data_IF_150142814078
#
_entry.id   IF_150142814078
#
_cell.length_a   1.000
_cell.length_b   1.000
_cell.length_c   1.000
_cell.angle_alpha   90.00
_cell.angle_beta   90.00
_cell.angle_gamma   90.00
#
_symmetry.space_group_name_H-M   'P 1'
#
loop_
_entity.id
_entity.type
_entity.pdbx_description
1 polymer ?
#
# COMPACT_ATOMS: atom_id res chain seq x y z
N UNK A 1 8.96 -27.74 -13.37
CA UNK A 1 10.13 -27.51 -12.90
C UNK A 1 11.31 -27.12 -13.45
N UNK A 2 11.52 -25.41 -12.86
CA UNK A 2 12.27 -24.81 -13.14
C UNK A 2 12.21 -23.70 -12.66
N UNK A 3 12.07 -23.11 -11.78
CA UNK A 3 12.17 -21.73 -11.57
C UNK A 3 13.46 -20.95 -11.86
N UNK A 4 13.07 -19.97 -12.62
CA UNK A 4 13.60 -18.74 -13.23
C UNK A 4 13.92 -17.80 -12.27
N UNK A 5 15.22 -17.95 -11.16
CA UNK A 5 15.69 -16.70 -10.75
C UNK A 5 16.46 -15.81 -11.26
N UNK A 6 15.97 -14.70 -11.58
CA UNK A 6 16.36 -13.73 -11.99
C UNK A 6 17.84 -13.10 -11.24
N UNK A 7 18.65 -12.89 -12.01
CA UNK A 7 19.87 -12.80 -11.82
C UNK A 7 20.30 -11.54 -10.79
N UNK A 8 19.06 -10.54 -10.88
CA UNK A 8 19.33 -8.96 -10.49
C UNK A 8 19.09 -8.95 -9.20
N UNK A 9 19.12 -10.02 -8.35
CA UNK A 9 18.69 -10.49 -7.07
C UNK A 9 20.00 -11.04 -6.51
N UNK A 10 21.14 -10.36 -6.23
CA UNK A 10 21.96 -10.65 -5.77
C UNK A 10 23.09 -8.92 -4.67
N UNK A 11 22.69 -8.81 -4.08
CA UNK A 11 23.14 -7.73 -3.06
C UNK A 11 22.26 -7.90 -1.87
N UNK A 12 22.70 -8.28 -0.63
CA UNK A 12 22.49 -7.78 0.61
C UNK A 12 21.51 -6.66 1.25
N UNK A 13 20.28 -7.61 1.72
CA UNK A 13 19.39 -6.86 2.68
C UNK A 13 19.27 -7.72 4.26
N UNK A 14 20.04 -7.79 4.91
CA UNK A 14 20.07 -8.46 6.02
C UNK A 14 19.36 -8.42 6.81
N UNK A 15 17.73 -7.53 6.52
CA UNK A 15 16.59 -7.84 7.57
C UNK A 15 15.65 -9.03 6.69
N UNK A 16 15.72 -10.05 5.90
CA UNK A 16 14.56 -11.10 5.45
C UNK A 16 15.14 -12.25 5.81
N UNK A 17 16.59 -12.40 6.77
CA UNK A 17 16.86 -13.34 7.36
C UNK A 17 16.41 -13.68 8.66
N UNK A 18 15.90 -12.21 9.27
CA UNK A 18 15.54 -11.99 10.67
C UNK A 18 14.74 -12.78 10.66
N UNK A 19 13.27 -12.77 10.16
CA UNK A 19 12.12 -12.92 10.38
C UNK A 19 11.78 -13.84 8.84
N UNK A 20 12.17 -15.28 9.29
CA UNK A 20 11.22 -16.15 8.31
C UNK A 20 10.07 -15.91 7.62
N UNK A 21 9.10 -16.25 6.98
CA UNK A 21 8.13 -16.11 6.33
C UNK A 21 7.18 -17.42 6.31
N UNK A 22 6.34 -17.96 6.82
CA UNK A 22 5.69 -19.77 6.27
C UNK A 22 5.25 -19.54 4.82
N UNK A 23 4.67 -18.09 4.24
CA UNK A 23 4.17 -17.93 3.20
C UNK A 23 5.34 -17.93 1.99
N UNK A 24 5.03 -18.43 0.63
CA UNK A 24 5.78 -18.61 -0.84
C UNK A 24 4.78 -17.55 -1.44
N UNK A 25 5.14 -16.40 -1.69
CA UNK A 25 5.16 -15.38 -2.87
C UNK A 25 4.60 -16.30 -4.56
N UNK A 26 3.85 -16.33 -5.08
CA UNK A 26 3.47 -16.58 -6.55
C UNK A 26 3.28 -15.10 -7.33
N UNK A 27 3.69 -15.16 -8.46
CA UNK A 27 3.38 -14.14 -9.62
C UNK A 27 2.44 -15.15 -10.57
N UNK A 28 1.53 -14.34 -11.14
CA UNK A 28 0.67 -14.01 -12.42
C UNK A 28 1.65 -14.36 -13.44
N UNK A 29 1.43 -15.82 -14.53
CA UNK A 29 2.08 -16.27 -15.43
C UNK A 29 2.70 -15.32 -16.69
N UNK A 30 1.24 -14.24 -16.69
CA UNK A 30 1.25 -13.19 -18.20
C UNK A 30 2.05 -12.01 -17.42
N UNK A 31 2.50 -11.91 -16.12
CA UNK A 31 2.86 -10.68 -15.83
C UNK A 31 3.64 -9.58 -16.91
N UNK A 32 3.86 -9.74 -17.28
CA UNK A 32 5.03 -9.20 -18.67
C UNK A 32 3.95 -8.61 -19.49
N UNK A 33 3.15 -9.14 -20.16
CA UNK A 33 1.73 -8.99 -21.02
C UNK A 33 0.82 -7.80 -20.47
N UNK A 34 0.72 -7.99 -19.05
CA UNK A 34 -0.01 -7.52 -18.23
C UNK A 34 0.95 -5.98 -17.94
N UNK A 35 2.09 -5.63 -17.93
CA UNK A 35 2.27 -4.65 -17.56
C UNK A 35 2.56 -3.53 -18.95
N UNK A 36 3.30 -4.76 -19.93
CA UNK A 36 3.48 -3.87 -21.00
C UNK A 36 2.01 -3.47 -21.33
N UNK A 37 1.25 -4.18 -21.29
CA UNK A 37 -0.41 -3.47 -21.70
C UNK A 37 -0.95 -2.28 -21.43
N UNK A 38 -1.19 -2.78 -19.58
CA UNK A 38 -1.54 -1.93 -18.62
C UNK A 38 -0.71 -0.21 -18.83
N UNK A 39 0.68 -0.41 -18.41
CA UNK A 39 1.23 0.39 -17.94
C UNK A 39 1.41 1.74 -19.76
N UNK A 40 1.65 1.07 -20.70
CA UNK A 40 1.16 1.49 -21.77
C UNK A 40 0.02 2.41 -21.44
N UNK A 41 -1.20 1.71 -21.61
CA UNK A 41 -2.61 2.26 -21.74
C UNK A 41 -2.15 3.72 -20.38
N UNK A 42 -1.80 3.42 -19.54
CA UNK A 42 -1.69 4.33 -18.77
C UNK A 42 -0.99 5.74 -19.15
N UNK A 43 0.33 5.56 -19.99
CA UNK A 43 1.48 6.11 -20.58
C UNK A 43 0.42 6.73 -21.32
N UNK A 44 -0.14 6.42 -22.08
CA UNK A 44 -0.70 7.25 -23.23
C UNK A 44 -2.22 8.02 -22.78
N UNK A 45 -2.99 7.81 -21.96
CA UNK A 45 -3.83 8.55 -21.39
C UNK A 45 -3.93 9.16 -20.30
N UNK A 46 -2.94 8.93 -19.27
CA UNK A 46 -3.13 9.51 -18.02
C UNK A 46 -2.10 10.95 -18.09
N UNK A 47 -2.87 11.69 -17.79
CA UNK A 47 -2.29 13.24 -17.65
C UNK A 47 -1.32 13.53 -16.42
N UNK A 48 0.13 13.08 -16.93
CA UNK A 48 1.29 12.73 -15.66
C UNK A 48 1.72 14.07 -16.21
N UNK A 49 2.07 15.05 -14.77
CA UNK A 49 2.54 16.13 -14.80
C UNK A 49 4.21 16.63 -16.09
N UNK A 50 4.62 15.43 -16.06
CA UNK A 50 6.52 15.26 -16.70
C UNK A 50 6.89 14.12 -16.95
N UNK A 51 8.13 13.98 -17.36
CA UNK A 51 8.78 12.56 -18.14
C UNK A 51 8.89 11.83 -16.52
N UNK A 52 9.43 12.97 -15.21
CA UNK A 52 10.02 12.19 -14.23
C UNK A 52 8.92 11.37 -13.50
N UNK A 53 7.49 11.92 -13.40
CA UNK A 53 6.63 11.16 -13.10
C UNK A 53 5.85 9.70 -13.89
N UNK A 54 6.01 10.32 -15.07
CA UNK A 54 6.00 8.62 -15.87
C UNK A 54 6.92 7.83 -15.93
N UNK A 55 8.63 7.88 -15.21
CA UNK A 55 9.47 7.07 -15.20
C UNK A 55 8.87 6.69 -13.76
N UNK A 56 8.51 7.22 -12.69
CA UNK A 56 8.25 7.10 -11.39
C UNK A 56 7.23 6.23 -10.98
N UNK A 57 5.81 6.43 -12.16
CA UNK A 57 4.55 5.04 -12.95
C UNK A 57 5.32 4.17 -12.88
N UNK A 58 5.99 3.87 -13.83
CA UNK A 58 6.61 2.81 -14.69
C UNK A 58 7.25 2.16 -13.55
N UNK A 59 8.42 2.63 -12.73
CA UNK A 59 9.62 2.04 -11.61
C UNK A 59 8.72 1.60 -10.32
N UNK A 60 7.35 1.93 -10.35
CA UNK A 60 6.48 1.46 -9.25
C UNK A 60 5.78 0.21 -9.77
N UNK A 61 5.98 -0.30 -10.81
CA UNK A 61 5.33 -1.60 -11.22
C UNK A 61 4.06 -1.51 -10.79
N UNK A 62 2.77 -1.08 -10.41
CA UNK A 62 1.42 -1.60 -9.98
C UNK A 62 0.87 -2.59 -10.91
N UNK A 63 1.26 -2.57 -12.36
CA UNK A 63 0.38 -4.39 -12.52
C UNK A 63 1.60 -5.01 -12.17
N UNK A 64 2.61 -5.10 -11.53
CA UNK A 64 3.46 -6.31 -10.61
C UNK A 64 2.77 -6.69 -9.47
N UNK A 65 2.32 -5.43 -8.50
CA UNK A 65 1.70 -5.95 -7.53
C UNK A 65 0.52 -6.61 -8.25
N UNK A 66 -0.50 -6.37 -8.51
CA UNK A 66 -1.74 -6.38 -8.91
C UNK A 66 -1.57 -8.47 -9.32
N UNK A 67 -0.35 -8.43 -10.42
CA UNK A 67 -0.17 -9.77 -10.63
C UNK A 67 0.68 -10.96 -9.30
N UNK A 68 1.02 -10.07 -8.29
CA UNK A 68 1.63 -10.83 -7.29
C UNK A 68 0.28 -10.92 -6.27
N UNK A 69 -0.61 -10.21 -6.03
CA UNK A 69 -2.07 -10.44 -5.47
C UNK A 69 -3.07 -11.23 -5.91
N UNK A 70 -2.86 -11.86 -7.92
CA UNK A 70 -3.65 -11.97 -7.91
C UNK A 70 -3.02 -13.33 -8.65
N UNK A 71 -1.93 -14.15 -8.37
CA UNK A 71 -1.33 -14.82 -9.13
C UNK A 71 -2.34 -16.16 -9.90
N UNK A 72 -3.49 -16.39 -9.30
CA UNK A 72 -4.60 -17.42 -9.81
C UNK A 72 -5.52 -17.10 -11.02
N UNK A 73 -5.61 -15.18 -10.95
CA UNK A 73 -6.41 -14.55 -11.71
C UNK A 73 -6.57 -15.06 -13.37
N UNK A 74 -7.90 -15.44 -14.21
CA UNK A 74 -8.38 -15.72 -15.35
C UNK A 74 -7.33 -14.77 -16.09
N UNK A 75 -6.67 -15.40 -16.57
CA UNK A 75 -5.94 -14.35 -18.45
C UNK A 75 -6.91 -13.27 -18.65
N UNK A 76 -7.73 -13.48 -18.91
CA UNK A 76 -9.11 -12.74 -19.67
C UNK A 76 -9.51 -11.38 -18.61
N UNK A 77 -9.04 -11.54 -17.07
CA UNK A 77 -9.65 -10.65 -16.17
C UNK A 77 -8.20 -9.73 -15.35
N UNK A 78 -7.27 -10.44 -15.24
CA UNK A 78 -5.71 -9.89 -14.83
C UNK A 78 -5.80 -8.33 -15.28
N UNK A 79 -6.36 -8.58 -16.81
CA UNK A 79 -5.54 -6.75 -16.79
C UNK A 79 -6.46 -5.46 -16.33
N UNK A 80 -8.31 -6.10 -16.31
CA UNK A 80 -8.60 -4.93 -15.73
C UNK A 80 -8.91 -4.96 -14.05
N UNK A 81 -8.31 -5.94 -13.48
CA UNK A 81 -7.95 -6.05 -11.91
C UNK A 81 -6.56 -4.82 -11.93
N UNK A 82 -5.62 -4.95 -12.54
CA UNK A 82 -4.20 -4.30 -12.62
C UNK A 82 -4.79 -2.87 -13.13
N UNK A 83 -5.71 -2.83 -14.07
CA UNK A 83 -5.94 -1.37 -14.51
C UNK A 83 -7.18 -0.92 -13.48
N UNK A 84 -7.69 -1.22 -12.34
CA UNK A 84 -8.61 -0.91 -11.68
C UNK A 84 -7.36 -0.11 -10.17
N UNK A 85 -6.31 -1.07 -9.94
CA UNK A 85 -5.66 -0.86 -8.90
C UNK A 85 -4.59 0.10 -9.60
N UNK A 86 -4.01 0.51 -10.57
CA UNK A 86 -3.56 1.66 -10.95
C UNK A 86 -4.07 2.42 -11.03
N UNK A 87 -5.24 2.72 -11.54
CA UNK A 87 -5.96 4.16 -11.53
C UNK A 87 -6.12 4.32 -9.63
N UNK A 88 -6.36 3.34 -9.32
CA UNK A 88 -6.29 3.85 -7.76
C UNK A 88 -5.13 4.12 -6.83
N UNK A 89 -3.74 3.52 -7.15
CA UNK A 89 -2.97 4.18 -6.84
C UNK A 89 -2.61 5.67 -7.29
N UNK A 90 -2.84 6.07 -8.54
CA UNK A 90 -2.75 7.10 -8.82
C UNK A 90 -3.19 8.19 -8.40
N UNK A 91 -4.15 7.77 -7.78
CA UNK A 91 -5.44 8.51 -7.47
C UNK A 91 -5.09 8.47 -5.73
N UNK A 92 -4.72 7.64 -5.10
CA UNK A 92 -4.23 8.21 -3.52
C UNK A 92 -3.07 8.74 -3.75
N UNK A 93 -1.79 8.67 -4.47
CA UNK A 93 -0.98 9.64 -4.80
C UNK A 93 -1.55 10.85 -4.75
N UNK A 94 -2.51 11.33 -5.05
CA UNK A 94 -2.83 12.65 -5.91
C UNK A 94 -3.35 13.73 -4.18
N UNK A 95 -3.80 12.33 -3.24
CA UNK A 95 -4.70 12.99 -2.30
C UNK A 95 -3.61 13.11 -1.42
N UNK A 96 -2.65 12.93 -1.57
CA UNK A 96 -1.55 13.32 -0.59
C UNK A 96 -1.18 15.05 -0.60
N UNK A 97 -1.41 15.23 -1.59
CA UNK A 97 -1.76 17.05 -2.13
C UNK A 97 -2.92 17.88 -1.42
N UNK A 98 -3.97 17.26 -0.76
CA UNK A 98 -5.25 17.61 -1.15
C UNK A 98 -5.46 18.00 0.38
N UNK A 99 -6.77 18.94 0.60
CA UNK A 99 -7.01 18.86 1.88
C UNK A 99 -7.67 17.55 2.53
N UNK A 100 -8.36 17.48 3.43
CA UNK A 100 -9.36 16.29 3.33
C UNK A 100 -10.72 16.24 3.17
N UNK A 101 -10.88 17.53 2.43
CA UNK A 101 -12.57 17.95 1.83
C UNK A 101 -11.96 17.88 0.31
N UNK A 102 -11.05 18.39 0.17
CA UNK A 102 -11.16 18.69 -1.06
C UNK A 102 -10.73 17.33 -2.02
N UNK A 103 -9.97 16.23 -1.27
CA UNK A 103 -9.89 14.81 -1.03
C UNK A 103 -11.14 14.15 -1.14
N UNK A 104 -11.67 14.23 -0.63
CA UNK A 104 -13.33 14.27 -0.01
C UNK A 104 -13.96 14.03 -1.54
N UNK A 105 -13.82 15.46 -2.17
CA UNK A 105 -14.99 15.89 -3.24
C UNK A 105 -14.39 15.29 -4.34
N UNK A 106 -13.33 15.14 -4.81
CA UNK A 106 -12.58 14.35 -5.55
C UNK A 106 -12.63 12.39 -5.84
N UNK A 107 -12.82 12.29 -4.72
CA UNK A 107 -13.16 11.02 -4.73
C UNK A 107 -14.82 10.83 -4.87
N UNK A 108 -15.56 11.80 -4.59
CA UNK A 108 -17.03 11.26 -4.46
C UNK A 108 -17.35 11.78 -6.05
N UNK A 109 -16.88 12.84 -6.62
CA UNK A 109 -16.75 13.05 -8.09
C UNK A 109 -16.54 12.11 -8.94
N UNK A 110 -15.52 11.03 -8.60
CA UNK A 110 -15.34 9.81 -9.07
C UNK A 110 -16.15 8.85 -9.66
N UNK A 111 -17.03 8.53 -8.37
CA UNK A 111 -17.15 7.44 -7.94
C UNK A 111 -18.82 7.63 -9.04
N UNK A 112 -19.43 8.03 -8.99
CA UNK A 112 -20.42 8.39 -10.21
C UNK A 112 -20.13 7.40 -11.59
N UNK A 113 -18.90 7.17 -11.57
CA UNK A 113 -18.23 6.78 -13.45
C UNK A 113 -18.22 5.09 -13.00
N UNK A 114 -17.83 4.37 -11.60
CA UNK A 114 -17.84 3.07 -11.03
C UNK A 114 -18.89 2.75 -11.23
N UNK A 115 -20.44 3.25 -11.32
CA UNK A 115 -21.51 2.88 -11.41
C UNK A 115 -21.96 2.59 -12.72
N UNK A 116 -21.02 3.12 -13.46
CA UNK A 116 -22.07 3.87 -14.92
C UNK A 116 -22.88 4.60 -15.51
N UNK A 117 -23.72 4.98 -14.14
CA UNK A 117 -24.82 5.59 -14.36
C UNK A 117 -24.72 7.67 -14.59
N UNK A 118 -23.14 7.49 -14.54
CA UNK A 118 -22.98 9.32 -15.19
C UNK A 118 -21.74 9.30 -16.50
N UNK A 119 -22.13 9.45 -17.26
CA UNK A 119 -21.48 9.80 -18.79
C UNK A 119 -20.04 10.79 -18.31
N UNK A 120 -18.98 10.22 -18.43
CA UNK A 120 -17.58 10.88 -18.16
C UNK A 120 -17.49 11.99 -19.09
N UNK A 121 -16.98 13.55 -18.75
CA UNK A 121 -16.20 14.09 -19.81
C UNK A 121 -15.09 13.84 -20.45
N UNK A 122 -14.98 13.72 -21.58
CA UNK A 122 -13.92 13.00 -22.61
C UNK A 122 -12.78 13.88 -22.42
N UNK A 123 -12.76 14.88 -22.29
CA UNK A 123 -11.58 16.14 -21.84
C UNK A 123 -10.80 15.40 -20.67
N UNK A 124 -11.68 14.60 -19.62
CA UNK A 124 -11.05 14.53 -18.43
C UNK A 124 -10.51 12.99 -18.34
N UNK A 125 -9.39 12.52 -18.41
CA UNK A 125 -8.87 11.36 -18.33
C UNK A 125 -9.34 10.67 -17.37
N UNK A 126 -9.22 11.04 -16.21
CA UNK A 126 -9.33 10.09 -14.94
C UNK A 126 -10.73 9.68 -14.75
N UNK A 127 -11.72 10.65 -15.42
CA UNK A 127 -13.02 10.34 -15.65
C UNK A 127 -13.45 9.09 -16.49
N UNK A 128 -13.12 9.35 -17.83
CA UNK A 128 -13.41 8.39 -18.73
C UNK A 128 -12.55 7.20 -18.88
N UNK A 129 -11.34 7.30 -18.24
CA UNK A 129 -10.84 5.99 -17.62
C UNK A 129 -11.31 5.24 -16.74
N UNK A 130 -11.54 5.93 -15.24
CA UNK A 130 -12.53 5.02 -14.52
C UNK A 130 -13.53 4.48 -14.95
N UNK A 131 -14.35 5.54 -15.89
CA UNK A 131 -16.03 4.38 -16.23
C UNK A 131 -15.27 3.28 -17.15
N UNK A 132 -14.53 3.58 -18.04
CA UNK A 132 -14.15 2.35 -19.19
C UNK A 132 -13.42 1.41 -18.48
N UNK A 133 -12.99 1.27 -17.29
CA UNK A 133 -12.39 0.54 -16.24
C UNK A 133 -13.17 -0.10 -16.38
N UNK A 134 -14.38 0.21 -15.35
CA UNK A 134 -15.70 -0.27 -14.97
C UNK A 134 -16.89 -0.92 -15.94
N UNK A 135 -16.73 -0.31 -17.24
CA UNK A 135 -17.63 -0.82 -18.20
C UNK A 135 -16.79 -2.41 -18.91
N UNK A 136 -15.79 -2.36 -18.52
CA UNK A 136 -14.86 -3.44 -19.23
C UNK A 136 -15.05 -4.48 -18.13
N UNK A 137 -15.10 -4.33 -16.89
CA UNK A 137 -15.26 -5.43 -15.98
C UNK A 137 -16.86 -5.66 -15.93
N UNK A 138 -17.83 -5.01 -16.03
CA UNK A 138 -18.58 -5.31 -16.25
C UNK A 138 -19.43 -6.04 -17.80
N UNK A 139 -18.33 -6.00 -18.60
CA UNK A 139 -18.69 -6.64 -19.93
C UNK A 139 -18.18 -7.76 -19.73
N UNK A 140 -16.88 -8.41 -18.74
CA UNK A 140 -16.80 -9.56 -18.75
C UNK A 140 -17.51 -10.49 -17.47
N UNK A 141 -18.13 -9.73 -16.75
CA UNK A 141 -18.98 -10.55 -15.48
C UNK A 141 -19.74 -8.98 -14.37
N UNK A 142 -20.70 -9.07 -15.46
CA UNK A 142 -21.85 -7.63 -13.97
C UNK A 142 -22.22 -8.20 -13.04
N UNK A 143 -22.32 -9.40 -12.35
CA UNK A 143 -22.24 -9.21 -11.00
C UNK A 143 -21.42 -9.21 -10.44
N UNK A 144 -20.04 -9.69 -10.33
CA UNK A 144 -18.81 -9.75 -10.08
C UNK A 144 -17.93 -8.28 -10.04
N UNK A 145 -18.23 -7.74 -11.11
CA UNK A 145 -17.85 -6.26 -11.36
C UNK A 145 -18.65 -5.67 -10.23
N UNK A 146 -20.46 -5.39 -9.99
CA UNK A 146 -20.73 -4.56 -9.18
C UNK A 146 -20.18 -4.99 -7.56
N UNK A 147 -20.44 -6.23 -7.31
CA UNK A 147 -19.85 -6.64 -6.03
C UNK A 147 -18.30 -5.71 -5.93
N UNK A 148 -17.66 -5.22 -6.40
CA UNK A 148 -16.40 -4.48 -5.98
C UNK A 148 -16.60 -3.08 -6.24
N UNK A 149 -17.68 -2.79 -6.69
CA UNK A 149 -18.18 -0.85 -6.20
C UNK A 149 -18.31 -0.74 -5.04
N UNK A 150 -19.11 -0.95 -4.25
CA UNK A 150 -19.14 -1.04 -2.74
C UNK A 150 -17.90 -0.60 -1.77
N UNK A 151 -16.96 -2.16 -2.01
CA UNK A 151 -15.65 -1.98 -2.10
C UNK A 151 -14.68 -0.73 -1.87
N UNK A 152 -15.08 -0.34 -3.04
CA UNK A 152 -13.94 0.59 -3.70
C UNK A 152 -14.41 1.87 -3.01
N UNK A 153 -15.39 2.29 -2.61
CA UNK A 153 -16.28 3.66 -2.13
C UNK A 153 -16.06 3.51 -0.71
N UNK A 154 -16.49 2.88 -0.16
CA UNK A 154 -15.79 2.52 1.35
C UNK A 154 -14.33 2.67 1.28
N UNK A 155 -12.74 2.23 0.38
CA UNK A 155 -11.89 2.66 0.18
C UNK A 155 -11.57 4.02 0.27
N UNK A 156 -12.35 4.46 -1.04
CA UNK A 156 -12.23 5.91 -1.36
C UNK A 156 -12.49 6.90 -0.25
N UNK A 157 -13.48 6.53 0.76
CA UNK A 157 -14.04 7.47 1.91
C UNK A 157 -12.97 7.29 2.80
N UNK A 158 -12.62 5.83 3.00
CA UNK A 158 -11.28 5.98 3.63
C UNK A 158 -10.19 6.58 3.79
N UNK A 159 -9.80 6.86 2.46
CA UNK A 159 -8.40 7.40 2.86
C UNK A 159 -8.77 8.73 3.08
N UNK A 160 -9.68 9.89 3.16
CA UNK A 160 -10.24 11.01 3.40
C UNK A 160 -10.77 11.51 4.78
N UNK A 161 -11.09 10.01 5.58
CA UNK A 161 -11.65 10.07 6.78
C UNK A 161 -11.14 10.95 7.62
N UNK A 162 -11.60 11.91 8.43
CA UNK A 162 -11.09 13.44 9.65
C UNK A 162 -10.11 12.47 10.49
N UNK A 163 -10.73 10.93 10.87
CA UNK A 163 -10.17 10.04 11.89
C UNK A 163 -8.99 10.24 11.83
N UNK A 164 -8.39 9.80 10.40
CA UNK A 164 -6.44 10.02 10.15
C UNK A 164 -5.95 10.80 11.39
N UNK A 165 -6.24 11.83 11.12
CA UNK A 165 -6.00 12.86 12.15
C UNK A 165 -5.57 12.98 13.46
N UNK A 166 -6.29 11.92 14.29
CA UNK A 166 -6.55 11.46 16.00
C UNK A 166 -5.85 10.62 16.13
N UNK A 167 -5.31 9.22 15.20
CA UNK A 167 -4.91 8.17 15.35
C UNK A 167 -3.77 8.64 16.93
N UNK A 168 -3.62 8.16 17.81
CA UNK A 168 -2.46 8.06 18.26
C UNK A 168 -2.33 6.29 18.80
N UNK A 169 -3.17 5.51 18.97
CA UNK A 169 -3.18 4.19 19.26
C UNK A 169 -3.21 3.09 18.28
N UNK A 170 -2.65 1.86 18.69
CA UNK A 170 -1.98 0.95 17.28
C UNK A 170 -3.94 -0.08 17.18
N UNK A 171 -4.16 -0.04 18.17
CA UNK A 171 -5.34 -0.83 17.96
C UNK A 171 -6.92 0.31 17.26
N UNK A 172 -6.91 1.56 17.21
CA UNK A 172 -7.68 2.71 16.68
C UNK A 172 -7.15 2.50 15.05
N UNK A 173 -5.65 2.78 15.17
CA UNK A 173 -4.99 2.71 13.55
C UNK A 173 -5.88 1.24 13.24
N UNK A 174 -5.56 -0.17 13.73
CA UNK A 174 -6.00 -1.12 13.20
C UNK A 174 -7.24 -1.18 13.04
N UNK A 175 -8.27 -0.81 13.41
CA UNK A 175 -10.01 -0.38 12.98
C UNK A 175 -10.38 0.40 11.99
N UNK A 176 -9.37 1.56 11.84
CA UNK A 176 -9.09 2.56 10.62
C UNK A 176 -8.69 2.29 9.58
N UNK A 177 -7.62 1.50 9.47
CA UNK A 177 -6.67 0.78 8.37
C UNK A 177 -7.50 -0.26 7.69
N UNK A 178 -8.39 -1.09 8.39
CA UNK A 178 -8.63 -1.74 7.27
C UNK A 178 -9.68 -1.49 6.56
N UNK A 179 -10.38 -0.33 6.46
CA UNK A 179 -11.56 0.64 5.27
C UNK A 179 -10.01 1.09 4.72
N UNK A 180 -9.51 1.47 4.56
CA UNK A 180 -8.57 2.27 4.08
C UNK A 180 -7.42 1.79 3.32
N UNK A 181 -6.89 0.33 3.97
CA UNK A 181 -6.07 -0.76 2.97
C UNK A 181 -6.59 -1.00 2.02
N UNK A 182 -7.99 -1.05 1.81
CA UNK A 182 -8.58 -1.35 0.47
C UNK A 182 -8.82 -2.92 0.47
N UNK A 183 -8.88 -3.51 2.07
CA UNK A 183 -9.08 -5.09 2.17
C UNK A 183 -9.69 -6.06 1.82
N UNK A 184 -11.76 -4.94 2.19
CA UNK A 184 -12.36 -5.49 1.15
C UNK A 184 -12.56 -5.53 -0.58
N UNK A 185 -11.95 -4.35 -0.93
CA UNK A 185 -11.57 -4.35 -2.40
C UNK A 185 -11.05 -5.56 -2.50
N UNK A 186 -9.65 -5.50 -2.28
CA UNK A 186 -8.57 -6.67 -2.76
C UNK A 186 -9.34 -8.10 -2.57
N UNK A 187 -10.11 -8.26 -1.60
CA UNK A 187 -11.18 -9.46 -1.43
C UNK A 187 -12.27 -9.61 -2.74
N UNK A 188 -12.91 -8.38 -2.71
CA UNK A 188 -13.85 -8.41 -4.15
C UNK A 188 -13.10 -8.52 -5.42
N UNK A 189 -11.84 -7.39 -5.43
CA UNK A 189 -11.51 -8.15 -6.94
C UNK A 189 -10.44 -9.24 -7.45
N UNK A 190 -10.09 -10.25 -5.97
CA UNK A 190 -10.04 -11.40 -6.23
C UNK A 190 -11.21 -11.76 -6.62
N UNK A 191 -12.11 -12.08 -6.15
CA UNK A 191 -13.45 -12.84 -6.23
C UNK A 191 -13.50 -12.97 -7.97
N UNK A 192 -13.65 -11.26 -8.46
CA UNK A 192 -13.61 -11.04 -9.82
C UNK A 192 -12.59 -11.46 -10.36
N UNK A 193 -11.28 -11.51 -10.23
CA UNK A 193 -10.72 -11.93 -11.07
C UNK A 193 -10.29 -13.36 -11.41
N UNK A 194 -10.76 -14.24 -10.27
CA UNK A 194 -11.01 -15.61 -9.98
C UNK A 194 -11.83 -16.58 -10.76
N UNK A 195 -12.76 -15.49 -10.94
CA UNK A 195 -14.03 -15.84 -11.22
C UNK A 195 -14.70 -16.99 -9.97
N UNK A 196 -14.63 -16.31 -9.20
CA UNK A 196 -15.17 -17.16 -7.77
C UNK A 196 -16.68 -16.37 -7.02
N UNK A 197 -17.68 -17.09 -7.25
CA UNK A 197 -18.88 -17.23 -7.05
C UNK A 197 -19.33 -17.61 -5.39
N UNK A 198 -18.98 -16.97 -4.61
CA UNK A 198 -19.16 -16.95 -3.03
C UNK A 198 -20.57 -16.79 -2.63
N UNK A 199 -21.44 -17.41 -2.15
CA UNK A 199 -22.50 -17.16 -1.20
C UNK A 199 -22.41 -15.48 -0.10
N UNK A 200 -22.90 -14.97 0.23
CA UNK A 200 -22.98 -14.53 1.50
C UNK A 200 -22.22 -14.74 2.71
N UNK A 201 -22.93 -15.51 3.02
CA UNK A 201 -22.75 -16.87 4.22
C UNK A 201 -21.29 -17.54 3.98
N UNK A 202 -20.72 -17.63 2.60
CA UNK A 202 -19.59 -18.40 2.78
C UNK A 202 -18.28 -17.06 3.09
N UNK A 203 -18.52 -16.04 2.63
CA UNK A 203 -18.04 -14.99 2.91
C UNK A 203 -18.07 -14.65 4.31
N UNK A 204 -19.03 -14.53 4.75
CA UNK A 204 -19.20 -14.40 6.22
C UNK A 204 -18.56 -15.33 7.58
N UNK A 205 -18.75 -16.41 6.65
CA UNK A 205 -17.62 -17.53 7.33
C UNK A 205 -16.04 -17.73 7.66
N UNK A 206 -15.52 -16.65 6.51
CA UNK A 206 -14.13 -16.59 6.49
C UNK A 206 -13.87 -15.04 6.83
N UNK A 207 -14.52 -14.34 7.22
CA UNK A 207 -14.45 -12.75 7.84
C UNK A 207 -13.42 -12.72 8.39
N UNK A 208 -13.08 -13.32 9.81
CA UNK A 208 -12.02 -13.59 10.61
C UNK A 208 -10.68 -13.88 9.68
N UNK A 209 -10.78 -15.03 8.61
CA UNK A 209 -9.18 -14.78 7.80
C UNK A 209 -9.10 -13.85 7.14
N UNK A 210 -10.18 -12.86 6.67
CA UNK A 210 -10.15 -11.57 5.93
C UNK A 210 -9.24 -10.25 6.48
N UNK A 211 -10.00 -10.36 7.49
CA UNK A 211 -9.33 -9.45 8.86
C UNK A 211 -8.33 -9.88 9.06
N UNK A 212 -7.38 -10.98 9.28
CA UNK A 212 -6.26 -10.80 9.45
C UNK A 212 -5.94 -10.82 8.38
N UNK A 213 -5.66 -11.23 7.12
CA UNK A 213 -5.54 -10.95 6.25
C UNK A 213 -4.69 -9.29 5.91
N UNK A 214 -6.45 -8.81 6.39
CA UNK A 214 -5.89 -6.97 6.09
C UNK A 214 -4.90 -6.67 7.00
N UNK A 215 -4.88 -7.39 8.05
CA UNK A 215 -3.86 -6.11 9.08
C UNK A 215 -2.64 -6.38 9.06
N UNK A 216 -2.39 -7.87 8.13
CA UNK A 216 -0.58 -8.43 7.64
C UNK A 216 -0.69 -7.37 6.26
N UNK A 217 -1.16 -7.04 5.44
CA UNK A 217 -1.15 -6.38 4.55
C UNK A 217 -0.50 -4.79 5.11
N UNK A 218 -1.83 -4.30 5.85
CA UNK A 218 -1.10 -2.86 6.62
C UNK A 218 -0.35 -2.92 7.05
N UNK A 219 0.49 -3.88 8.17
CA UNK A 219 1.37 -3.77 8.73
C UNK A 219 2.80 -3.73 7.32
N UNK A 220 2.99 -4.82 6.11
CA UNK A 220 4.32 -4.82 5.87
C UNK A 220 3.90 -3.88 4.40
N UNK A 221 2.36 -3.12 4.27
CA UNK A 221 2.80 -1.80 3.46
C UNK A 221 3.26 -0.61 4.65
N UNK A 222 2.79 -0.59 5.60
CA UNK A 222 3.50 0.63 6.67
C UNK A 222 4.79 0.51 6.87
N UNK A 223 5.30 -0.85 6.95
CA UNK A 223 6.99 -0.77 7.28
C UNK A 223 7.91 -0.62 6.50
N UNK A 224 7.52 -0.98 5.07
CA UNK A 224 8.36 -0.44 3.86
C UNK A 224 7.94 1.05 3.25
N UNK A 225 6.39 1.18 3.12
CA UNK A 225 5.82 2.54 3.21
C UNK A 225 7.02 3.65 3.43
N UNK A 226 7.16 3.56 4.96
CA UNK A 226 7.64 4.72 6.03
C UNK A 226 8.20 5.67 5.47
N UNK A 227 9.02 5.63 4.93
CA UNK A 227 10.48 6.61 4.35
C UNK A 227 9.66 7.05 3.28
N UNK A 228 8.76 6.74 2.54
CA UNK A 228 7.80 7.88 1.32
C UNK A 228 6.81 8.40 2.05
N UNK A 229 6.05 8.34 3.24
CA UNK A 229 4.47 8.94 3.93
C UNK A 229 5.61 9.93 4.33
N UNK A 230 6.98 9.31 5.31
CA UNK A 230 7.44 9.95 5.93
C UNK A 230 8.35 11.57 5.24
N UNK A 231 8.63 11.12 4.02
CA UNK A 231 9.42 12.62 3.45
C UNK A 231 8.37 13.36 2.56
N UNK A 232 6.93 12.78 2.04
CA UNK A 232 5.89 13.73 1.58
C UNK A 232 4.83 14.26 3.25
N UNK A 233 4.97 13.83 3.99
CA UNK A 233 4.67 13.89 5.39
C UNK A 233 5.43 15.80 6.06
N UNK A 234 6.45 15.72 5.56
CA UNK A 234 7.78 16.71 5.58
C UNK A 234 7.48 18.04 4.84
N UNK A 235 7.14 17.46 3.23
CA UNK A 235 7.38 18.54 2.55
C UNK A 235 6.10 18.85 2.18
N UNK A 236 4.96 18.45 2.32
CA UNK A 236 3.94 18.44 1.73
C UNK A 236 3.07 18.96 3.39
N UNK A 237 2.41 20.22 3.63
CA UNK A 237 1.45 21.04 4.13
C UNK A 237 0.07 20.63 4.45
N UNK A 238 -0.56 19.66 3.79
CA UNK A 238 -1.59 19.42 3.28
C UNK A 238 -2.38 18.72 4.69
N UNK A 239 -3.39 18.41 4.75
CA UNK A 239 -4.40 17.23 5.61
C UNK A 239 -4.18 15.85 5.35
N UNK A 240 -3.95 15.53 3.89
CA UNK A 240 -4.25 14.25 2.95
C UNK A 240 -2.43 13.71 3.12
N UNK A 241 -1.31 14.76 3.42
CA UNK A 241 0.30 14.15 3.97
C UNK A 241 0.27 13.66 5.02
N UNK A 242 -0.62 13.68 6.24
CA UNK A 242 -0.25 13.50 6.90
C UNK A 242 0.12 12.19 7.57
N UNK A 243 0.93 12.14 8.48
CA UNK A 243 1.46 10.43 8.91
C UNK A 243 0.91 9.71 9.71
N UNK A 244 -0.18 8.96 9.09
CA UNK A 244 -0.81 8.02 9.80
C UNK A 244 -0.29 6.29 9.69
N UNK A 245 0.40 6.14 10.32
CA UNK A 245 1.22 4.82 9.85
C UNK A 245 2.11 3.93 11.27
N UNK A 246 1.95 2.73 11.28
CA UNK A 246 1.68 2.01 12.44
C UNK A 246 2.65 2.05 13.25
N UNK A 247 4.26 2.29 12.16
CA UNK A 247 5.48 2.69 13.00
C UNK A 247 5.69 3.53 13.19
N UNK A 248 4.92 4.62 13.24
CA UNK A 248 5.46 6.00 13.65
C UNK A 248 4.78 5.94 14.88
N UNK A 249 2.98 5.59 14.88
CA UNK A 249 2.05 5.07 16.11
C UNK A 249 2.51 4.36 17.46
N UNK A 250 3.45 3.62 17.02
CA UNK A 250 3.63 2.31 17.66
C UNK A 250 4.98 3.18 18.03
N UNK A 251 6.25 3.75 17.53
CA UNK A 251 7.38 4.32 18.04
C UNK A 251 7.46 5.14 18.97
N UNK A 252 6.18 5.92 18.99
CA UNK A 252 5.45 6.86 19.85
C UNK A 252 4.52 6.25 21.44
N UNK A 253 3.87 5.49 20.91
CA UNK A 253 3.25 4.73 21.74
C UNK A 253 3.86 4.71 22.78
N UNK A 254 4.91 3.18 22.46
CA UNK A 254 6.07 2.86 23.20
C UNK A 254 7.38 3.37 23.81
N UNK A 255 7.92 4.39 22.44
CA UNK A 255 8.80 5.65 22.95
C UNK A 255 9.92 4.86 23.08
N UNK A 256 10.24 4.27 21.34
CA UNK A 256 11.08 3.89 20.61
C UNK A 256 11.65 4.12 19.57
N UNK A 257 13.00 3.93 18.71
CA UNK A 257 13.42 4.43 18.02
C UNK A 257 12.53 3.80 16.34
N UNK A 258 12.59 4.27 15.39
CA UNK A 258 11.46 3.82 14.27
C UNK A 258 12.02 2.22 13.78
N UNK A 259 13.08 1.94 13.81
CA UNK A 259 13.79 1.08 13.88
C UNK A 259 13.19 -0.19 14.69
N UNK A 260 13.53 0.01 15.69
CA UNK A 260 12.95 -0.89 16.58
C UNK A 260 11.48 -1.00 16.53
N UNK A 261 10.40 0.05 16.74
CA UNK A 261 9.02 -0.05 16.12
C UNK A 261 9.07 -0.94 14.71
N UNK A 262 9.41 -0.63 13.42
CA UNK A 262 9.82 -1.98 12.18
C UNK A 262 10.24 -3.21 12.59
N UNK A 263 11.19 -3.21 13.58
CA UNK A 263 11.48 -5.27 14.07
C UNK A 263 9.92 -5.58 14.73
N UNK A 264 9.50 -4.70 16.07
CA UNK A 264 8.55 -5.16 16.57
C UNK A 264 7.39 -5.76 15.17
N UNK A 265 6.80 -4.66 14.63
CA UNK A 265 5.67 -5.00 13.85
C UNK A 265 6.04 -5.98 12.73
N UNK A 266 7.46 -6.48 12.26
CA UNK A 266 7.67 -7.42 11.68
C UNK A 266 7.43 -8.75 12.11
N UNK A 267 7.40 -9.05 13.73
CA UNK A 267 7.36 -10.16 14.68
C UNK A 267 5.75 -10.25 14.60
N UNK A 268 4.98 -9.03 14.39
CA UNK A 268 3.58 -9.16 14.68
C UNK A 268 3.20 -9.28 13.13
N UNK A 269 3.69 -9.21 12.26
CA UNK A 269 3.59 -9.60 10.55
C UNK A 269 3.66 -11.41 10.49
N UNK A 270 4.68 -11.86 11.24
CA UNK A 270 5.08 -13.18 10.89
C UNK A 270 3.81 -13.72 11.98
N UNK A 271 3.51 -13.24 13.35
CA UNK A 271 2.30 -13.60 14.00
C UNK A 271 0.64 -13.97 13.20
N UNK A 272 0.78 -12.73 12.27
CA UNK A 272 -0.42 -13.20 11.44
C UNK A 272 -0.62 -14.18 10.82
N UNK A 273 0.65 -14.33 9.80
CA UNK A 273 0.87 -15.51 9.37
C UNK A 273 0.40 -16.92 10.23
N UNK A 274 1.44 -16.56 10.94
CA UNK A 274 0.79 -18.37 12.12
C UNK A 274 -1.25 -17.92 12.50
N UNK A 275 -1.46 -17.54 13.00
CA UNK A 275 -3.11 -17.02 12.52
C UNK A 275 -3.33 -17.48 11.84
N UNK A 276 -3.10 -17.13 10.48
CA UNK A 276 -3.97 -17.22 9.38
C UNK A 276 -3.97 -18.73 9.19
N UNK A 277 -3.02 -19.57 9.07
CA UNK A 277 -2.88 -21.08 8.90
C UNK A 277 -3.99 -21.66 9.76
N UNK A 278 -3.47 -21.25 11.51
CA UNK A 278 -4.19 -22.23 12.68
C UNK A 278 -5.76 -21.67 12.07
N UNK A 279 -6.66 -20.58 11.80
CA UNK A 279 -7.81 -20.03 11.45
C UNK A 279 -8.24 -20.84 10.02
N UNK A 280 -7.40 -21.43 9.35
CA UNK A 280 -8.21 -21.76 8.30
C UNK A 280 -7.39 -23.38 8.39
N UNK A 281 -6.66 -24.22 8.95
CA UNK A 281 -6.93 -25.41 9.88
C UNK A 281 -8.07 -25.55 10.70
N UNK A 282 -8.76 -24.63 11.21
CA UNK A 282 -9.55 -24.86 12.15
C UNK A 282 -10.91 -25.08 11.40
N UNK A 283 -11.10 -23.95 10.10
CA UNK A 283 -12.07 -23.89 9.27
C UNK A 283 -12.21 -25.52 8.57
N UNK A 284 -10.99 -25.79 7.93
CA UNK A 284 -10.93 -27.12 7.52
C UNK A 284 -11.20 -28.59 8.84
N UNK A 285 -11.14 -28.23 10.01
CA UNK A 285 -11.58 -29.23 10.65
C UNK A 285 -12.84 -29.34 11.29
N UNK A 286 -13.51 -28.49 10.60
CA UNK A 286 -15.23 -28.53 10.66
C UNK A 286 -16.19 -29.58 10.00
N UNK A 287 -16.80 -30.12 10.92
CA UNK A 287 -17.61 -31.18 10.62
C UNK A 287 -18.22 -30.91 9.24
N UNK A 288 -18.67 -32.26 8.73
CA UNK A 288 -18.37 -32.45 7.49
C UNK A 288 -20.12 -31.49 6.50
N UNK A 289 -19.79 -30.33 5.76
CA UNK A 289 -20.89 -29.57 6.02
C UNK A 289 -20.42 -28.07 5.56
N UNK A 290 -19.15 -27.42 6.56
CA UNK A 290 -18.81 -26.46 6.14
C UNK A 290 -17.63 -26.39 6.29
N UNK A 291 -16.71 -26.78 5.23
CA UNK A 291 -15.37 -26.89 4.89
C UNK A 291 -15.22 -26.51 3.43
N UNK A 292 -13.88 -25.76 4.18
CA UNK A 292 -13.37 -24.91 2.76
C UNK A 292 -12.93 -25.97 1.49
N UNK A 293 -13.73 -25.69 0.44
CA UNK A 293 -13.83 -26.79 -0.84
C UNK A 293 -14.31 -25.80 -1.61
N UNK A 294 -13.94 -25.81 -3.26
CA UNK A 294 -14.46 -25.44 -4.31
C UNK A 294 -13.71 -23.58 -4.40
N UNK A 295 -14.42 -23.11 -4.94
CA UNK A 295 -14.65 -21.27 -5.06
C UNK A 295 -13.68 -20.96 -3.47
N UNK A 296 -14.65 -21.31 -2.41
CA UNK A 296 -14.07 -20.88 -1.12
C UNK A 296 -12.73 -21.53 -0.60
N UNK A 297 -12.27 -22.51 -1.23
CA UNK A 297 -10.79 -22.95 -0.77
C UNK A 297 -9.48 -22.14 -1.64
N UNK A 298 -10.10 -22.11 -2.69
CA UNK A 298 -9.44 -20.75 -4.09
C UNK A 298 -9.65 -19.41 -3.37
N UNK A 299 -10.22 -18.82 -2.67
CA UNK A 299 -10.50 -17.75 -2.02
C UNK A 299 -9.62 -17.67 -1.05
N UNK A 300 -9.70 -18.77 0.00
CA UNK A 300 -8.54 -18.45 1.34
C UNK A 300 -7.12 -18.36 0.48
N UNK A 301 -6.93 -19.40 -0.30
CA UNK A 301 -5.51 -19.56 -0.67
C UNK A 301 -5.26 -18.73 -1.29
N UNK A 302 -6.14 -17.96 -2.10
CA UNK A 302 -6.23 -16.26 -2.76
C UNK A 302 -5.41 -15.46 -1.85
N UNK A 303 -6.01 -15.20 -0.27
CA UNK A 303 -5.45 -14.43 0.91
C UNK A 303 -4.46 -14.77 0.91
N UNK A 304 -3.33 -15.69 1.17
CA UNK A 304 -2.30 -15.99 1.38
C UNK A 304 -1.50 -15.70 -0.02
N UNK A 305 -1.52 -15.68 -0.85
CA UNK A 305 -1.31 -15.12 -1.93
C UNK A 305 -1.14 -13.50 -1.65
N UNK A 306 -2.54 -12.71 -1.38
CA UNK A 306 -2.06 -11.60 -1.18
C UNK A 306 -1.15 -10.65 -0.25
N UNK A 307 -1.10 -11.89 0.78
CA UNK A 307 -0.31 -11.36 2.06
C UNK A 307 1.49 -11.34 1.19
N UNK A 308 1.33 -12.83 1.04
CA UNK A 308 3.23 -12.42 -0.05
C UNK A 308 3.37 -12.04 -0.82
N UNK A 309 2.34 -12.18 -1.75
CA UNK A 309 2.50 -11.12 -2.92
C UNK A 309 2.68 -9.59 -2.57
N UNK A 310 2.11 -8.87 -1.55
CA UNK A 310 2.17 -7.67 -0.71
C UNK A 310 3.72 -7.72 0.12
N UNK A 311 4.30 -8.58 0.18
CA UNK A 311 5.74 -8.20 0.58
C UNK A 311 6.59 -8.61 -0.21
N UNK A 312 6.16 -9.61 -1.27
CA UNK A 312 7.55 -9.55 -2.01
C UNK A 312 7.38 -8.51 -3.00
N UNK A 313 6.56 -7.53 -3.25
CA UNK A 313 6.15 -6.33 -4.39
C UNK A 313 6.74 -5.01 -3.05
N UNK A 314 6.19 -4.97 -2.08
CA UNK A 314 6.62 -4.08 -0.80
C UNK A 314 8.06 -4.00 -0.56
N UNK A 315 9.18 -5.22 -0.55
CA UNK A 315 10.47 -5.23 -0.77
C UNK A 315 11.21 -4.66 -1.71
N UNK A 316 10.42 -4.98 -2.71
CA UNK A 316 11.56 -4.90 -3.97
C UNK A 316 10.85 -3.39 -5.27
N UNK A 317 9.83 -2.80 -5.04
CA UNK A 317 9.33 -1.66 -5.95
C UNK A 317 10.09 -0.45 -5.51
N UNK A 318 10.79 0.29 -6.52
CA UNK A 318 11.25 1.37 -6.58
C UNK A 318 10.35 2.18 -6.32
N UNK A 319 9.16 2.51 -5.37
CA UNK A 319 7.67 3.24 -5.09
C UNK A 319 8.59 3.54 -3.48
N UNK A 320 8.85 2.48 -2.95
CA UNK A 320 9.79 2.40 -1.63
C UNK A 320 11.08 2.54 -1.28
N UNK A 321 11.58 1.58 -2.02
CA UNK A 321 13.19 1.82 -2.09
C UNK A 321 13.80 3.34 -2.63
N UNK A 322 13.30 3.75 -3.31
CA UNK A 322 13.73 5.35 -3.68
C UNK A 322 13.52 6.18 -2.56
N UNK A 323 12.43 6.26 -2.17
CA UNK A 323 11.93 6.84 -1.21
C UNK A 323 13.13 7.06 -0.07
N UNK A 324 13.32 5.86 0.64
CA UNK A 324 14.10 5.04 1.67
C UNK A 324 15.75 6.03 1.09
N UNK A 325 16.04 5.85 -0.01
CA UNK A 325 17.54 6.00 -0.33
C UNK A 325 17.93 7.84 -0.32
N UNK A 326 16.44 8.41 -0.85
CA UNK A 326 16.40 9.69 -0.81
C UNK A 326 15.93 10.48 0.88
N UNK A 327 15.24 9.96 1.71
CA UNK A 327 15.73 10.31 3.14
C UNK A 327 16.88 9.84 3.59
N UNK A 328 17.59 9.29 3.85
CA UNK A 328 19.33 8.66 3.80
C UNK A 328 19.82 9.85 3.53
N UNK A 329 19.80 10.14 2.22
CA UNK A 329 20.71 11.26 1.88
C UNK A 329 20.30 12.84 2.00
N UNK A 330 18.53 13.11 2.62
CA UNK A 330 18.42 14.58 2.83
C UNK A 330 19.34 14.37 4.82
N UNK A 331 19.40 13.42 4.92
CA UNK A 331 19.90 13.22 6.82
C UNK A 331 21.19 13.25 7.02
N UNK A 332 21.64 12.73 5.95
CA UNK A 332 23.15 12.73 5.58
C UNK A 332 23.75 14.25 5.56
N UNK A 333 22.88 14.93 4.58
CA UNK A 333 23.19 16.18 3.89
C UNK A 333 23.00 17.32 4.86
N UNK A 334 22.23 16.97 5.88
CA UNK A 334 21.94 18.41 6.72
C UNK A 334 22.81 17.71 8.23
N UNK A 335 23.41 16.69 8.16
CA UNK A 335 24.37 16.32 9.42
C UNK A 335 25.58 16.71 8.88
N UNK A 336 25.96 17.26 7.81
CA UNK A 336 27.35 17.86 7.54
C UNK A 336 27.31 19.13 7.55
N UNK A 337 25.88 19.73 6.93
CA UNK A 337 25.89 21.02 6.93
C UNK A 337 25.92 21.62 8.48
N UNK A 338 25.46 20.85 9.74
CA UNK A 338 25.50 20.69 11.08
C UNK A 338 26.63 20.94 11.36
N UNK A 339 27.97 20.12 11.08
CA UNK A 339 28.92 19.89 11.74
C UNK A 339 30.08 20.85 10.50
N UNK A 340 29.86 21.49 9.46
CA UNK A 340 30.00 22.89 8.92
C UNK A 340 29.99 23.73 9.35
N UNK A 341 28.61 24.16 9.96
CA UNK A 341 28.40 25.09 10.55
C UNK A 341 28.80 25.03 12.54
N UNK A 342 28.99 24.22 13.09
CA UNK A 342 29.68 23.99 14.07
C UNK A 342 31.10 24.30 13.96
N UNK A 343 32.06 23.48 13.07
CA UNK A 343 33.46 24.14 13.09
C UNK A 343 33.52 25.41 12.37
N UNK A 344 32.75 26.43 12.21
CA UNK A 344 32.92 27.56 11.97
C UNK A 344 32.62 28.86 12.95
N UNK A 345 32.09 28.41 14.21
CA UNK A 345 31.82 28.82 15.43
C UNK A 345 33.94 28.89 16.05
N UNK A 346 34.28 30.06 15.22
CA UNK A 346 35.64 29.82 15.95
C UNK A 346 35.62 30.70 17.30
N UNK A 347 36.37 30.16 17.96
CA UNK A 347 35.93 31.30 19.51
C UNK A 347 36.53 32.88 19.43
N UNK A 348 35.49 33.35 19.00
CA UNK A 348 35.78 35.16 19.63
C UNK A 348 36.12 35.33 21.12
N UNK A 349 36.80 35.91 21.62
CA UNK A 349 37.62 37.05 22.27
C UNK A 349 36.56 36.61 23.60
N UNK A 350 37.12 36.11 24.53
CA UNK A 350 37.13 36.38 26.11
C UNK A 350 38.56 36.64 27.00
N UNK A 351 39.50 38.42 26.13
CA UNK A 351 40.28 38.78 26.59
C UNK A 351 40.30 39.95 26.84
N UNK A 352 39.61 40.52 27.60
CA UNK A 352 39.54 42.06 28.57
C UNK A 352 37.89 42.06 29.46
N UNK A 353 38.32 42.73 30.35
CA UNK A 353 39.20 43.72 31.26
C UNK A 353 38.57 43.64 32.48
N UNK A 354 39.30 43.36 33.86
CA UNK A 354 38.75 44.13 34.60
C UNK A 354 40.15 44.89 35.90
N UNK A 355 40.53 45.57 35.50
CA UNK A 355 40.27 46.89 36.48
C UNK A 355 41.26 46.34 37.67
N UNK A 356 42.91 46.89 37.35
CA UNK A 356 43.73 47.64 38.72
C UNK A 356 44.28 48.99 38.70
N UNK A 357 43.25 49.97 39.52
CA UNK A 357 43.90 51.38 40.00
C UNK A 357 43.42 51.24 41.48
N UNK A 358 43.98 51.46 42.32
CA UNK A 358 44.42 52.03 43.62
C UNK A 358 43.59 52.62 44.19
N UNK A 359 43.20 53.06 45.72
CA UNK A 359 43.94 53.91 46.35
C UNK A 359 45.05 53.16 47.40
N UNK A 360 46.05 53.96 47.45
CA UNK A 360 47.10 54.26 48.97
C UNK A 360 47.69 53.29 49.67
#
# INVERSE_FOLDING_TARGET
MTAVQDPSILNTDTATDLYPSLFTSVCHPNVNEAVRDVDGWFLDNWKFPDQKSRKKFVAAGFSRVTCLYFPKALESRIRSACKLLTILFLVDDQLEYMSLQDGKDYNESLMPFCTGNVQPNQDDPVQWMMYEIWEEMRALDRQLAEDVVQPVFLFMRAQTSKERLSITRLHQYFQYRQGDVGQALLAALMRFSYDLHLSRMEVDFVADIEKNCGKHISLVNDIYSYEKEKLISEQETSEGAILCNAVQILADQVQVSIEVSKNLLWVMVREYEFVHRDLVDGKNALFPGLVLKGDLRHYVDGLQYQMSGNELWSKTTNRYRQAAADLKTQKKGLLLTYYASSMLVKPADAIAETKKQDPL
#
